data_IF_928918754127
#
_entry.id   IF_928918754127
#
_cell.length_a   1.000
_cell.length_b   1.000
_cell.length_c   1.000
_cell.angle_alpha   90.00
_cell.angle_beta   90.00
_cell.angle_gamma   90.00
#
_symmetry.space_group_name_H-M   'P 1'
#
loop_
_entity.id
_entity.type
_entity.pdbx_description
1 polymer ?
#
# COMPACT_ATOMS: atom_id res chain seq x y z
N UNK A 1 32.45 -18.04 -61.40
CA UNK A 1 33.58 -18.40 -59.85
C UNK A 1 32.75 -17.41 -59.08
N UNK A 2 32.45 -17.95 -58.36
CA UNK A 2 31.32 -16.97 -56.69
C UNK A 2 30.51 -16.57 -56.38
N UNK A 3 29.09 -16.70 -56.70
CA UNK A 3 27.80 -16.20 -56.69
C UNK A 3 26.93 -17.13 -55.64
N UNK A 4 28.06 -18.24 -55.49
CA UNK A 4 26.94 -19.15 -53.71
C UNK A 4 26.75 -18.65 -52.65
N UNK A 5 27.96 -17.76 -52.25
CA UNK A 5 27.88 -17.34 -51.00
C UNK A 5 27.70 -16.06 -50.27
N UNK A 6 26.53 -15.64 -50.78
CA UNK A 6 25.89 -14.46 -50.18
C UNK A 6 24.45 -14.85 -49.61
N UNK A 7 23.81 -15.70 -50.31
CA UNK A 7 22.59 -16.27 -50.69
C UNK A 7 22.42 -17.17 -49.37
N UNK A 8 22.75 -17.40 -48.14
CA UNK A 8 22.46 -18.60 -46.90
C UNK A 8 22.46 -17.18 -46.09
N UNK A 9 23.49 -16.07 -45.59
CA UNK A 9 23.27 -15.67 -44.49
C UNK A 9 22.04 -15.05 -44.25
N UNK A 10 21.29 -14.13 -45.31
CA UNK A 10 19.69 -13.85 -44.97
C UNK A 10 18.94 -14.21 -44.64
N UNK A 11 18.76 -16.09 -45.03
CA UNK A 11 17.57 -16.36 -44.89
C UNK A 11 17.78 -16.85 -42.97
N UNK A 12 19.08 -16.71 -42.62
CA UNK A 12 18.89 -17.35 -41.28
C UNK A 12 18.40 -16.37 -40.62
N UNK A 13 18.68 -15.09 -40.82
CA UNK A 13 17.94 -13.79 -39.96
C UNK A 13 16.88 -13.18 -40.08
N UNK A 14 16.57 -13.65 -41.48
CA UNK A 14 14.84 -13.71 -40.94
C UNK A 14 14.32 -14.93 -40.43
N UNK A 15 14.50 -15.78 -40.46
CA UNK A 15 13.93 -17.03 -39.72
C UNK A 15 13.89 -16.73 -37.77
N UNK A 16 15.57 -16.31 -37.75
CA UNK A 16 15.31 -15.88 -35.85
C UNK A 16 14.76 -14.65 -35.36
N UNK A 17 14.43 -13.70 -36.54
CA UNK A 17 13.16 -12.82 -36.36
C UNK A 17 11.79 -12.96 -36.70
N UNK A 18 11.40 -13.80 -37.40
CA UNK A 18 10.36 -14.38 -37.07
C UNK A 18 9.93 -15.29 -36.07
N UNK A 19 10.91 -15.99 -35.51
CA UNK A 19 10.54 -17.15 -34.35
C UNK A 19 10.68 -15.96 -33.09
N UNK A 20 11.61 -14.46 -33.35
CA UNK A 20 11.33 -14.16 -32.10
C UNK A 20 9.86 -13.03 -31.55
N UNK A 21 9.22 -13.15 -32.72
CA UNK A 21 8.03 -12.51 -32.96
C UNK A 21 6.65 -12.93 -32.34
N UNK A 22 7.00 -14.86 -32.61
CA UNK A 22 5.98 -15.85 -32.17
C UNK A 22 6.24 -16.05 -31.00
N UNK A 23 6.84 -15.56 -29.77
CA UNK A 23 7.05 -15.40 -28.77
C UNK A 23 6.12 -14.43 -27.68
N UNK A 24 5.64 -13.25 -28.61
CA UNK A 24 4.94 -12.27 -27.44
C UNK A 24 3.31 -13.20 -27.80
N UNK A 25 3.18 -14.28 -27.46
CA UNK A 25 2.04 -14.36 -26.63
C UNK A 25 1.16 -13.36 -26.00
N UNK A 26 0.44 -12.66 -26.43
CA UNK A 26 -0.40 -11.60 -25.39
C UNK A 26 -0.82 -12.64 -24.33
N UNK A 27 0.11 -12.76 -23.21
CA UNK A 27 -0.31 -13.60 -22.17
C UNK A 27 -1.77 -12.32 -21.71
N UNK A 28 -2.52 -12.68 -20.68
CA UNK A 28 -3.35 -11.60 -20.45
C UNK A 28 -2.57 -10.82 -19.62
N UNK A 29 -2.58 -9.68 -19.44
CA UNK A 29 -2.65 -8.29 -18.50
C UNK A 29 -2.23 -8.65 -17.60
N UNK A 30 -0.86 -8.52 -16.89
CA UNK A 30 -0.65 -8.77 -15.57
C UNK A 30 -1.60 -8.38 -14.40
N UNK A 31 -2.44 -9.00 -14.27
CA UNK A 31 -3.68 -8.60 -12.69
C UNK A 31 -2.44 -8.36 -11.56
N UNK A 32 -3.01 -6.96 -10.87
CA UNK A 32 -1.90 -6.61 -9.49
C UNK A 32 -3.04 -5.84 -8.44
N UNK A 33 -3.85 -6.37 -7.76
CA UNK A 33 -4.65 -5.70 -7.51
C UNK A 33 -3.73 -5.22 -6.24
N UNK A 34 -4.37 -3.66 -5.94
CA UNK A 34 -3.23 -2.92 -4.73
C UNK A 34 -4.10 -2.89 -3.60
N UNK A 35 -5.88 -2.34 -3.44
CA UNK A 35 -6.56 -2.40 -2.74
C UNK A 35 -8.21 -2.42 -3.22
N UNK A 36 -9.33 -2.30 -2.67
CA UNK A 36 -10.43 -2.79 -2.74
C UNK A 36 -11.45 -2.15 -1.53
N UNK A 37 -12.47 -1.76 -2.57
CA UNK A 37 -13.31 -0.77 -1.63
C UNK A 37 -15.14 -1.65 -2.07
N UNK A 38 -15.99 -1.48 -0.89
CA UNK A 38 -17.23 -1.71 -1.19
C UNK A 38 -18.30 -0.57 -1.51
N UNK A 39 -19.24 -0.03 -2.85
CA UNK A 39 -19.61 1.23 -2.40
C UNK A 39 -21.19 0.94 -1.81
N UNK A 40 -22.25 1.61 -1.85
CA UNK A 40 -23.21 1.49 -0.78
C UNK A 40 -24.70 0.00 -1.70
N UNK A 41 -24.16 -0.29 -2.82
CA UNK A 41 -24.92 -1.08 -3.75
C UNK A 41 -24.01 -2.54 -3.85
N UNK A 42 -22.89 -2.37 -2.64
CA UNK A 42 -22.18 -4.07 -2.49
C UNK A 42 -21.12 -4.12 -3.32
N UNK A 43 -20.88 -3.39 -4.44
CA UNK A 43 -20.42 -3.65 -5.30
C UNK A 43 -18.96 -3.48 -4.81
N UNK A 44 -18.07 -4.12 -5.50
CA UNK A 44 -16.42 -4.50 -5.15
C UNK A 44 -15.75 -3.55 -6.26
N UNK A 45 -14.69 -1.87 -5.57
CA UNK A 45 -14.07 -1.30 -6.49
C UNK A 45 -13.06 -1.66 -6.14
N UNK A 46 -12.01 -2.05 -7.00
CA UNK A 46 -10.46 -2.94 -7.46
C UNK A 46 -9.69 -2.19 -7.82
N UNK A 47 -8.57 -1.43 -7.13
CA UNK A 47 -7.58 -1.11 -8.06
C UNK A 47 -6.67 -2.17 -8.55
N UNK A 48 -6.02 -1.96 -9.92
CA UNK A 48 -5.29 -3.14 -10.47
C UNK A 48 -4.32 -1.71 -11.09
N UNK A 49 -2.95 -2.21 -10.77
CA UNK A 49 -1.98 -1.65 -10.32
C UNK A 49 -1.37 -2.09 -11.75
N UNK A 50 -1.37 -3.02 -12.35
CA UNK A 50 -0.88 -4.23 -13.27
C UNK A 50 -1.49 -3.32 -15.01
N UNK A 51 -2.36 -3.20 -14.92
CA UNK A 51 -3.27 -2.54 -16.20
C UNK A 51 -3.61 -1.42 -15.66
N UNK A 52 -3.28 -0.32 -14.72
CA UNK A 52 -3.61 0.61 -14.52
C UNK A 52 -5.09 1.26 -14.34
N UNK A 53 -6.14 0.31 -13.88
CA UNK A 53 -7.38 0.78 -14.04
C UNK A 53 -8.11 0.93 -12.57
N UNK A 54 -9.17 1.13 -12.47
CA UNK A 54 -10.30 0.69 -11.26
C UNK A 54 -11.43 -0.36 -12.26
N UNK A 55 -11.38 -1.49 -11.44
CA UNK A 55 -12.50 -2.53 -11.76
C UNK A 55 -13.84 -2.63 -10.95
N UNK A 56 -14.65 -2.83 -11.35
CA UNK A 56 -16.06 -2.84 -10.64
C UNK A 56 -16.03 -3.91 -10.95
N UNK A 57 -16.59 -4.87 -9.67
CA UNK A 57 -17.27 -6.27 -9.81
C UNK A 57 -18.46 -6.10 -8.98
N UNK A 58 -19.27 -7.38 -9.43
CA UNK A 58 -20.62 -7.80 -8.60
C UNK A 58 -20.36 -7.55 -7.00
N UNK A 59 -21.34 -7.61 -6.18
CA UNK A 59 -20.76 -8.10 -4.85
C UNK A 59 -20.64 -9.46 -4.28
N UNK A 60 -20.44 -9.85 -5.26
CA UNK A 60 -20.05 -11.61 -5.06
C UNK A 60 -18.39 -11.92 -5.35
N UNK A 61 -18.40 -10.71 -6.24
CA UNK A 61 -16.58 -10.59 -6.93
C UNK A 61 -16.61 -11.54 -8.19
N UNK A 62 -17.42 -12.12 -8.81
CA UNK A 62 -17.38 -13.05 -9.53
C UNK A 62 -17.57 -12.45 -11.12
N UNK A 63 -18.17 -11.51 -11.18
CA UNK A 63 -18.52 -10.64 -12.50
C UNK A 63 -18.53 -9.16 -12.64
N UNK A 64 -17.23 -8.91 -13.90
CA UNK A 64 -16.73 -7.66 -13.76
C UNK A 64 -17.90 -6.92 -14.36
N UNK A 65 -18.48 -5.48 -13.66
CA UNK A 65 -19.18 -4.91 -14.36
C UNK A 65 -19.05 -3.64 -15.22
N UNK A 66 -17.42 -3.44 -14.79
CA UNK A 66 -17.20 -2.18 -15.48
C UNK A 66 -15.83 -1.81 -15.13
N UNK A 67 -14.99 -0.77 -15.90
CA UNK A 67 -13.62 -0.78 -15.75
C UNK A 67 -13.66 0.89 -16.16
N UNK A 68 -12.58 1.27 -15.33
CA UNK A 68 -12.14 3.00 -15.51
C UNK A 68 -10.59 2.73 -16.22
N UNK A 69 -10.23 3.00 -17.10
CA UNK A 69 -8.82 2.95 -17.09
C UNK A 69 -7.93 4.36 -16.81
N UNK A 70 -6.96 4.47 -16.05
CA UNK A 70 -6.24 5.19 -15.41
C UNK A 70 -4.98 5.62 -16.34
N UNK A 71 -4.63 7.19 -16.13
CA UNK A 71 -3.53 7.00 -16.89
C UNK A 71 -1.88 6.88 -16.07
N UNK A 72 -2.33 6.79 -14.71
CA UNK A 72 -1.41 6.18 -13.53
C UNK A 72 -1.65 5.06 -13.09
N UNK A 73 -0.50 4.23 -12.30
CA UNK A 73 -1.06 2.83 -11.81
C UNK A 73 -1.53 3.03 -10.34
N UNK A 74 -2.57 3.11 -9.88
CA UNK A 74 -3.57 3.39 -9.09
C UNK A 74 -2.82 1.98 -7.78
N UNK A 75 -2.89 2.86 -6.66
CA UNK A 75 -2.61 1.97 -5.62
C UNK A 75 -3.17 1.70 -4.37
N UNK A 76 -4.58 2.45 -4.14
CA UNK A 76 -5.69 2.52 -3.11
C UNK A 76 -6.77 3.53 -3.42
N UNK A 77 -7.34 3.13 -3.03
CA UNK A 77 -9.21 3.86 -3.34
C UNK A 77 -9.94 4.12 -2.16
N UNK A 78 -10.72 5.72 -2.03
CA UNK A 78 -11.49 5.90 -1.05
C UNK A 78 -12.57 6.54 -1.85
N UNK A 79 -13.67 5.85 -2.00
CA UNK A 79 -15.13 6.48 -2.10
C UNK A 79 -15.91 7.27 -1.57
N UNK A 80 -16.66 8.45 -2.43
CA UNK A 80 -17.39 9.41 -1.50
C UNK A 80 -18.57 9.50 -2.48
N UNK A 81 -19.61 8.99 -2.51
CA UNK A 81 -20.96 8.99 -3.69
C UNK A 81 -20.52 8.76 -4.24
N UNK A 82 -20.81 9.17 -5.63
CA UNK A 82 -20.36 9.29 -7.48
C UNK A 82 -18.90 9.21 -7.48
N UNK A 83 -17.86 9.54 -6.30
CA UNK A 83 -16.37 9.86 -6.78
C UNK A 83 -15.51 8.95 -6.15
N UNK A 84 -15.06 8.62 -6.91
CA UNK A 84 -13.39 7.43 -6.10
C UNK A 84 -12.30 8.55 -6.14
N UNK A 85 -11.54 8.64 -5.19
CA UNK A 85 -10.23 9.23 -4.73
C UNK A 85 -9.28 8.17 -4.82
N UNK A 86 -8.34 8.31 -5.71
CA UNK A 86 -7.31 6.93 -6.14
C UNK A 86 -5.94 7.79 -5.75
N UNK A 87 -5.19 6.90 -5.24
CA UNK A 87 -3.93 7.17 -4.89
C UNK A 87 -3.02 6.58 -6.11
N UNK A 88 -1.94 7.59 -6.60
CA UNK A 88 -1.04 6.93 -7.94
C UNK A 88 0.38 6.18 -7.18
N UNK A 89 0.70 5.60 -8.38
CA UNK A 89 2.24 5.68 -7.90
C UNK A 89 3.28 5.87 -8.75
N UNK A 90 4.00 6.69 -8.87
CA UNK A 90 4.87 7.47 -9.19
C UNK A 90 6.03 8.14 -8.37
N UNK A 91 7.21 8.89 -8.86
CA UNK A 91 8.16 9.53 -8.54
C UNK A 91 7.49 10.91 -8.41
N UNK A 92 6.43 11.31 -8.93
CA UNK A 92 5.53 12.22 -8.13
C UNK A 92 3.90 11.43 -8.04
N UNK A 93 3.44 11.05 -7.28
CA UNK A 93 2.31 10.11 -6.84
C UNK A 93 1.52 11.62 -6.60
N UNK A 94 0.07 10.81 -7.19
CA UNK A 94 -1.62 11.92 -7.18
C UNK A 94 -2.22 10.99 -6.71
N UNK A 95 -3.12 12.40 -5.97
CA UNK A 95 -4.79 11.89 -5.72
C UNK A 95 -5.55 12.29 -6.94
N UNK A 96 -5.81 11.34 -7.36
CA UNK A 96 -6.45 11.29 -8.51
C UNK A 96 -8.29 11.24 -8.14
N UNK A 97 -8.96 12.44 -8.27
CA UNK A 97 -10.70 12.26 -8.69
C UNK A 97 -11.13 11.63 -9.61
N UNK A 98 -11.77 10.28 -9.36
CA UNK A 98 -12.43 9.75 -10.74
C UNK A 98 -13.96 9.94 -10.62
N UNK A 99 -14.62 10.09 -11.44
CA UNK A 99 -16.04 10.64 -11.32
C UNK A 99 -16.46 8.71 -11.51
N UNK A 100 -17.35 8.12 -10.97
CA UNK A 100 -17.89 6.81 -11.04
C UNK A 100 -19.13 6.98 -12.04
N UNK A 101 -19.62 8.08 -12.37
CA UNK A 101 -20.51 8.14 -13.81
C UNK A 101 -20.25 8.30 -15.04
N UNK A 102 -19.39 9.28 -15.15
CA UNK A 102 -18.47 9.66 -16.38
C UNK A 102 -17.52 8.59 -16.87
N UNK A 103 -16.93 7.88 -15.38
CA UNK A 103 -16.10 7.26 -15.96
C UNK A 103 -14.32 7.97 -16.18
N UNK A 104 -14.67 9.12 -16.03
CA UNK A 104 -13.25 10.57 -16.34
C UNK A 104 -12.62 10.80 -14.89
N UNK A 105 -11.40 11.11 -14.90
CA UNK A 105 -10.62 11.62 -13.75
C UNK A 105 -10.60 13.08 -13.68
N UNK A 106 -11.68 13.62 -12.89
CA UNK A 106 -11.70 15.00 -12.70
C UNK A 106 -10.84 16.08 -12.92
N UNK A 107 -9.39 15.60 -11.97
CA UNK A 107 -9.21 16.35 -10.85
C UNK A 107 -7.36 15.07 -11.06
N UNK A 108 -6.22 15.73 -11.12
CA UNK A 108 -5.23 15.07 -10.43
C UNK A 108 -4.08 15.78 -9.10
N UNK A 109 -4.35 15.39 -8.40
CA UNK A 109 -3.39 16.21 -7.11
C UNK A 109 -2.29 15.78 -6.87
N UNK A 110 -0.81 16.44 -7.21
CA UNK A 110 0.03 15.89 -6.79
C UNK A 110 0.63 16.06 -5.32
N UNK A 111 0.60 14.82 -4.43
CA UNK A 111 0.98 14.73 -3.32
C UNK A 111 2.40 14.28 -3.06
N UNK A 112 2.58 13.10 -2.85
CA UNK A 112 4.56 12.69 -2.97
C UNK A 112 5.08 11.14 -3.46
N UNK A 113 6.19 10.75 -3.32
CA UNK A 113 6.71 9.70 -3.90
C UNK A 113 5.68 8.35 -3.60
N UNK A 114 5.30 7.58 -4.25
CA UNK A 114 4.69 6.47 -3.92
C UNK A 114 3.63 6.96 -2.93
N UNK A 115 2.34 7.21 -3.36
CA UNK A 115 1.03 7.68 -2.51
C UNK A 115 0.28 6.57 -2.50
N UNK A 116 -0.21 6.23 -1.57
CA UNK A 116 -1.19 4.93 -0.97
C UNK A 116 -1.70 5.60 0.25
N UNK A 117 -3.07 4.51 0.04
CA UNK A 117 -3.63 4.83 1.36
C UNK A 117 -4.69 5.80 1.63
N UNK A 118 -5.25 6.20 0.77
CA UNK A 118 -6.03 7.56 1.04
C UNK A 118 -6.97 7.08 1.96
N UNK A 119 -7.74 8.11 3.33
CA UNK A 119 -8.59 8.40 4.17
C UNK A 119 -9.03 9.41 4.57
N UNK A 120 -10.40 9.60 4.69
CA UNK A 120 -11.40 10.53 5.46
C UNK A 120 -10.66 10.90 6.27
N UNK A 121 -10.06 12.42 7.11
CA UNK A 121 -10.26 12.66 8.09
C UNK A 121 -11.38 12.75 9.09
N UNK A 122 -11.00 12.66 10.24
CA UNK A 122 -12.58 12.60 11.07
C UNK A 122 -13.25 13.92 10.84
N UNK A 123 -13.15 15.02 9.95
CA UNK A 123 -14.25 15.75 9.58
C UNK A 123 -14.70 15.84 8.08
N UNK A 124 -14.23 14.74 7.80
CA UNK A 124 -14.55 14.09 6.03
C UNK A 124 -14.64 14.95 5.43
N UNK A 125 -14.06 16.26 5.60
CA UNK A 125 -13.65 17.30 4.47
C UNK A 125 -12.17 16.45 3.73
N UNK A 126 -11.40 16.71 4.75
CA UNK A 126 -9.65 16.28 4.43
C UNK A 126 -9.57 14.80 4.31
N UNK A 127 -8.64 14.55 2.86
CA UNK A 127 -8.64 13.60 2.58
C UNK A 127 -6.88 13.15 3.30
N UNK A 128 -6.20 12.15 4.24
CA UNK A 128 -5.15 12.55 4.08
C UNK A 128 -4.15 10.87 3.34
N UNK A 129 -3.02 11.36 2.65
CA UNK A 129 -2.45 10.30 2.05
C UNK A 129 -1.18 10.01 2.83
N UNK A 130 -0.59 9.13 2.51
CA UNK A 130 0.61 8.29 2.53
C UNK A 130 1.24 8.49 1.49
N UNK A 131 2.67 9.11 1.92
CA UNK A 131 3.69 9.24 0.68
C UNK A 131 4.85 8.34 0.88
N UNK A 132 4.89 7.22 0.61
CA UNK A 132 5.28 6.27 1.24
C UNK A 132 7.07 5.82 0.97
N UNK A 133 7.17 6.78 -0.39
CA UNK A 133 9.45 7.00 -0.07
C UNK A 133 9.67 8.12 -0.53
N UNK A 134 8.39 9.23 0.08
CA UNK A 134 8.93 10.17 0.55
C UNK A 134 8.77 10.60 2.26
N UNK A 135 8.73 9.64 2.83
CA UNK A 135 8.27 9.63 4.27
C UNK A 135 7.41 10.37 4.88
N UNK A 136 6.32 10.69 4.09
CA UNK A 136 5.42 12.14 4.66
C UNK A 136 4.06 11.23 4.81
N UNK A 137 3.01 12.43 5.76
CA UNK A 137 1.53 12.38 5.32
C UNK A 137 1.41 13.69 4.38
N UNK A 138 0.11 13.57 3.64
CA UNK A 138 -0.03 14.88 2.91
C UNK A 138 -1.68 14.79 3.40
N UNK A 139 -2.04 16.27 3.70
CA UNK A 139 -3.75 16.68 4.04
C UNK A 139 -3.83 17.67 2.61
N UNK A 140 -5.14 16.94 2.32
CA UNK A 140 -5.19 17.54 0.99
C UNK A 140 -6.96 17.70 0.99
N UNK A 141 -7.07 19.05 0.59
CA UNK A 141 -8.59 19.78 0.59
C UNK A 141 -8.89 19.10 -1.06
N UNK A 142 -10.11 18.05 -1.42
CA UNK A 142 -9.97 17.68 -2.50
C UNK A 142 -11.18 18.71 -3.38
N UNK A 143 -11.93 19.75 -2.57
CA UNK A 143 -12.49 20.68 -3.28
C UNK A 143 -11.11 22.03 -3.61
N UNK A 144 -10.76 22.07 -2.67
CA UNK A 144 -9.66 23.40 -3.38
C UNK A 144 -8.50 22.43 -3.96
N UNK A 145 -8.67 21.08 -4.22
CA UNK A 145 -7.68 20.64 -5.33
C UNK A 145 -6.16 20.69 -4.93
N UNK A 146 -5.97 20.94 -4.03
CA UNK A 146 -4.24 21.37 -3.41
C UNK A 146 -4.22 20.51 -1.69
N UNK A 147 -2.56 20.15 -2.16
CA UNK A 147 -1.98 19.68 -0.35
C UNK A 147 -1.68 20.70 0.31
N UNK A 148 -2.62 20.81 1.43
CA UNK A 148 -2.92 21.78 2.72
C UNK A 148 -1.73 21.82 3.77
N UNK A 149 -0.95 20.92 4.07
CA UNK A 149 -0.03 20.15 4.81
C UNK A 149 0.54 18.98 5.24
N UNK A 150 2.05 19.22 5.02
CA UNK A 150 2.53 17.89 4.82
C UNK A 150 3.50 18.14 6.14
N UNK A 151 3.27 16.38 7.04
CA UNK A 151 4.15 15.78 8.05
C UNK A 151 4.73 14.85 7.66
N UNK A 152 6.21 14.80 8.27
CA UNK A 152 6.93 13.89 8.28
C UNK A 152 6.99 12.76 8.98
N UNK A 153 7.28 11.43 8.83
CA UNK A 153 7.09 10.48 9.33
C UNK A 153 8.45 9.39 9.29
N UNK A 154 8.50 8.23 9.62
CA UNK A 154 9.57 7.42 9.70
C UNK A 154 9.37 6.84 8.59
N UNK A 155 10.48 5.84 8.17
CA UNK A 155 10.66 4.84 6.61
C UNK A 155 9.10 4.39 6.66
N UNK A 156 9.21 4.73 5.17
CA UNK A 156 8.11 3.98 4.18
C UNK A 156 6.45 3.88 5.18
N UNK A 157 5.70 5.32 5.02
CA UNK A 157 4.10 5.06 5.81
C UNK A 157 3.63 4.00 4.68
N UNK A 158 2.48 3.53 5.26
CA UNK A 158 2.02 2.33 4.50
C UNK A 158 0.60 3.27 4.56
N UNK A 159 -0.28 3.12 5.87
CA UNK A 159 -1.52 2.75 6.62
C UNK A 159 -1.43 3.66 7.70
N UNK A 160 -2.65 4.33 7.91
CA UNK A 160 -3.06 4.76 9.11
C UNK A 160 -4.26 4.87 9.59
N UNK A 161 -4.42 5.26 10.99
CA UNK A 161 -5.89 5.03 11.33
C UNK A 161 -6.05 6.41 12.20
N UNK A 162 -7.16 7.27 12.50
CA UNK A 162 -8.08 8.08 13.27
C UNK A 162 -8.22 7.64 14.84
N UNK A 163 -7.88 8.47 15.80
CA UNK A 163 -8.38 7.72 17.31
C UNK A 163 -9.61 8.35 17.20
N UNK A 164 -10.50 7.63 17.74
CA UNK A 164 -12.22 8.50 18.28
C UNK A 164 -12.37 9.90 18.25
N UNK A 165 -11.70 10.36 19.02
CA UNK A 165 -11.81 11.69 19.23
C UNK A 165 -11.11 12.78 18.38
N UNK A 166 -10.95 12.16 17.28
CA UNK A 166 -9.82 12.72 15.88
C UNK A 166 -8.73 13.11 16.39
N UNK A 167 -8.17 12.85 17.54
CA UNK A 167 -6.80 13.97 18.27
C UNK A 167 -5.07 13.74 17.39
N UNK A 168 -5.52 12.37 17.23
CA UNK A 168 -4.56 11.84 16.80
C UNK A 168 -4.45 10.81 15.51
N UNK A 169 -3.36 11.14 14.53
CA UNK A 169 -3.68 9.81 13.09
C UNK A 169 -2.11 8.91 14.00
N UNK A 170 -2.33 7.41 13.84
CA UNK A 170 -1.66 6.72 14.09
C UNK A 170 -1.00 6.09 12.86
N UNK A 171 0.54 6.25 12.44
CA UNK A 171 0.55 5.83 11.02
C UNK A 171 1.92 4.69 11.15
N UNK A 172 1.54 3.44 10.53
CA UNK A 172 2.48 2.42 10.47
C UNK A 172 3.55 2.78 9.38
N UNK A 173 4.49 2.34 9.92
CA UNK A 173 6.25 2.82 8.90
C UNK A 173 6.69 1.19 8.28
N UNK A 174 6.80 0.71 7.42
CA UNK A 174 6.51 -0.28 7.01
C UNK A 174 8.05 -1.03 7.27
N UNK A 175 9.26 -0.19 7.23
CA UNK A 175 10.38 -0.88 7.47
C UNK A 175 10.75 0.01 9.01
N UNK A 176 12.08 -0.64 9.56
CA UNK A 176 12.85 -0.05 11.11
C UNK A 176 13.42 1.45 10.18
N UNK A 177 13.42 2.58 11.13
CA UNK A 177 14.52 3.26 10.90
C UNK A 177 15.85 3.37 11.72
N UNK A 178 15.88 2.67 12.24
CA UNK A 178 17.38 2.26 12.85
C UNK A 178 18.16 1.57 12.02
N UNK A 179 19.64 1.35 12.44
CA UNK A 179 20.86 0.78 11.67
C UNK A 179 20.69 -0.90 12.28
N UNK A 180 20.64 -1.45 11.06
CA UNK A 180 20.26 -2.91 11.57
C UNK A 180 21.40 -3.67 12.29
N UNK A 181 22.24 -3.28 12.80
CA UNK A 181 23.18 -3.99 13.67
C UNK A 181 23.48 -3.81 15.11
N UNK A 182 22.01 -3.30 15.82
CA UNK A 182 21.68 -2.89 16.84
C UNK A 182 20.84 -4.01 17.41
N UNK A 183 20.66 -4.41 18.83
CA UNK A 183 20.67 -5.22 19.37
C UNK A 183 18.98 -5.45 19.17
N UNK A 184 18.18 -4.40 19.14
CA UNK A 184 16.96 -4.25 18.80
C UNK A 184 16.55 -3.34 17.93
N UNK A 185 15.49 -4.18 16.75
CA UNK A 185 15.94 -3.12 15.02
C UNK A 185 14.19 -3.77 15.37
N UNK A 186 13.09 -2.69 15.24
CA UNK A 186 11.84 -3.06 15.39
C UNK A 186 10.93 -1.47 14.32
N UNK A 187 10.21 -1.57 13.44
CA UNK A 187 8.96 -1.00 12.78
C UNK A 187 8.36 -0.14 13.91
N UNK A 188 8.53 0.95 13.59
CA UNK A 188 7.63 1.83 14.65
C UNK A 188 6.45 2.35 14.21
N UNK A 189 5.22 2.78 14.81
CA UNK A 189 3.96 3.30 14.77
C UNK A 189 4.02 5.03 14.78
N UNK A 190 4.07 5.83 14.20
CA UNK A 190 3.96 7.56 14.27
C UNK A 190 2.83 7.64 14.70
N UNK A 191 2.84 8.49 15.44
CA UNK A 191 1.56 9.14 16.58
C UNK A 191 1.84 10.57 16.04
N UNK A 192 0.45 11.32 15.23
CA UNK A 192 1.19 12.68 14.45
C UNK A 192 -0.30 13.49 15.46
N UNK A 193 -0.16 14.30 16.05
CA UNK A 193 -1.30 15.23 16.66
C UNK A 193 -2.11 16.11 15.89
N UNK A 194 -3.57 16.34 15.53
CA UNK A 194 -3.78 16.56 14.17
C UNK A 194 -4.15 18.61 14.38
N UNK A 195 -4.31 18.54 15.57
CA UNK A 195 -4.38 20.54 15.75
C UNK A 195 -3.27 21.17 14.92
N UNK A 196 -2.61 20.63 15.26
CA UNK A 196 -0.41 21.27 15.18
C UNK A 196 -0.41 20.51 13.51
N UNK A 197 -0.78 19.17 13.05
CA UNK A 197 -0.18 18.29 12.73
C UNK A 197 0.88 18.21 12.27
N UNK A 198 1.66 17.91 13.68
CA UNK A 198 2.69 17.23 13.92
C UNK A 198 3.13 16.10 14.54
N UNK A 199 4.11 15.12 13.99
CA UNK A 199 4.45 14.13 14.87
C UNK A 199 5.09 14.29 16.24
N UNK A 200 4.53 13.39 17.28
CA UNK A 200 4.44 13.60 18.60
C UNK A 200 5.09 12.70 19.31
N UNK A 201 5.12 11.11 18.70
CA UNK A 201 5.71 10.05 19.43
C UNK A 201 5.97 9.25 17.99
N UNK A 202 6.69 8.59 18.40
CA UNK A 202 7.01 7.35 17.61
C UNK A 202 6.81 5.98 18.61
N UNK A 203 5.75 4.80 18.16
CA UNK A 203 5.50 3.82 19.50
C UNK A 203 6.41 2.76 18.66
N UNK A 204 7.50 2.24 19.26
CA UNK A 204 8.45 1.32 18.83
C UNK A 204 7.75 0.10 19.07
N UNK A 205 7.65 -1.16 18.16
CA UNK A 205 6.88 -2.42 18.24
C UNK A 205 7.99 -3.42 18.94
N UNK A 206 7.61 -5.17 18.96
CA UNK A 206 8.61 -5.78 19.27
C UNK A 206 10.07 -6.04 18.35
N UNK A 207 10.90 -6.05 18.92
CA UNK A 207 12.04 -6.41 18.49
C UNK A 207 12.11 -7.31 17.14
N UNK A 208 12.84 -7.21 15.91
CA UNK A 208 12.62 -7.93 14.86
C UNK A 208 10.94 -7.46 14.24
N UNK A 209 10.01 -6.67 14.49
CA UNK A 209 9.10 -6.04 13.77
C UNK A 209 9.05 -5.35 12.66
N UNK A 210 8.65 -5.61 11.57
CA UNK A 210 9.34 -5.64 10.26
C UNK A 210 7.99 -5.09 9.20
N UNK A 211 7.85 -5.06 8.18
CA UNK A 211 7.11 -5.05 7.46
C UNK A 211 5.19 -4.86 7.70
N UNK A 212 5.24 -3.58 8.03
CA UNK A 212 3.78 -2.96 9.15
C UNK A 212 2.96 -2.14 7.63
N UNK A 213 1.63 -3.21 7.70
CA UNK A 213 1.20 -3.38 6.42
C UNK A 213 -0.31 -2.72 6.81
N UNK A 214 -1.37 -3.36 7.46
CA UNK A 214 -2.54 -3.15 7.91
C UNK A 214 -2.75 -2.58 9.41
N UNK A 215 -3.72 -1.50 9.67
CA UNK A 215 -3.98 -0.93 11.23
C UNK A 215 -5.04 -1.04 11.44
N UNK A 216 -5.93 -1.09 11.95
CA UNK A 216 -7.23 -1.11 12.94
C UNK A 216 -7.31 -0.43 13.84
N UNK A 217 -8.13 0.27 14.26
CA UNK A 217 -8.92 0.35 15.65
C UNK A 217 -9.67 -0.37 15.97
N UNK A 218 -10.08 -0.42 17.33
CA UNK A 218 -11.43 -0.90 17.98
C UNK A 218 -12.87 -0.36 17.91
N UNK A 219 -13.64 -0.62 17.89
CA UNK A 219 -14.67 0.37 17.87
C UNK A 219 -15.35 1.24 19.35
N UNK A 220 -14.51 0.47 20.27
CA UNK A 220 -14.27 1.12 21.64
C UNK A 220 -13.09 2.50 21.85
N UNK A 221 -12.31 2.37 20.71
CA UNK A 221 -11.27 3.29 20.23
C UNK A 221 -10.44 2.71 21.46
N UNK A 222 -10.08 1.85 21.84
CA UNK A 222 -9.29 1.56 22.95
C UNK A 222 -8.04 0.82 22.55
N UNK A 223 -7.41 0.22 21.72
CA UNK A 223 -6.63 -0.60 21.22
C UNK A 223 -6.47 -0.13 19.97
N UNK A 224 -5.36 -0.43 19.01
CA UNK A 224 -5.04 -0.42 17.83
C UNK A 224 -4.54 -1.94 17.75
N UNK A 225 -4.69 -2.04 16.58
CA UNK A 225 -4.02 -3.53 15.69
C UNK A 225 -3.15 -3.48 14.62
N UNK A 226 -2.16 -3.97 14.98
CA UNK A 226 -1.16 -3.64 13.58
C UNK A 226 -0.47 -5.03 12.93
N UNK A 227 -0.88 -5.18 11.78
CA UNK A 227 -0.12 -6.23 11.09
C UNK A 227 1.26 -6.43 10.56
N UNK A 228 1.77 -7.35 11.22
CA UNK A 228 3.27 -6.91 10.58
C UNK A 228 4.08 -8.31 10.59
N UNK A 229 5.24 -8.53 10.11
CA UNK A 229 5.99 -9.31 10.23
C UNK A 229 6.97 -9.66 11.69
N UNK A 230 7.30 -10.70 12.11
CA UNK A 230 8.62 -10.78 13.24
C UNK A 230 9.67 -11.81 12.67
N UNK A 231 10.91 -10.84 12.43
CA UNK A 231 11.83 -11.63 12.01
C UNK A 231 12.94 -11.87 13.05
N UNK A 232 12.99 -12.91 12.62
CA UNK A 232 14.41 -13.39 14.13
C UNK A 232 15.82 -13.29 13.36
N UNK A 233 16.21 -12.16 13.20
CA UNK A 233 17.65 -11.64 12.77
C UNK A 233 18.76 -11.63 13.43
N UNK A 234 18.57 -12.22 14.72
CA UNK A 234 20.08 -12.86 15.77
C UNK A 234 19.70 -14.05 15.37
N UNK A 235 19.22 -15.07 14.82
CA UNK A 235 19.17 -17.01 14.64
C UNK A 235 20.14 -16.75 13.44
N UNK A 236 21.25 -17.84 13.77
CA UNK A 236 21.92 -18.20 12.54
C UNK A 236 21.19 -18.88 11.60
N UNK A 237 21.35 -18.58 10.44
CA UNK A 237 20.62 -19.65 9.39
C UNK A 237 20.90 -20.74 9.66
N UNK A 238 21.88 -21.50 10.30
CA UNK A 238 22.43 -23.07 10.29
C UNK A 238 20.50 -23.45 11.70
N UNK A 239 20.29 -22.34 11.78
CA UNK A 239 19.11 -23.02 12.89
C UNK A 239 17.78 -22.53 12.11
N UNK A 240 17.79 -22.62 10.92
CA UNK A 240 16.58 -22.47 9.98
C UNK A 240 15.55 -23.77 10.54
N UNK A 241 15.94 -24.64 10.71
CA UNK A 241 15.42 -25.94 10.90
C UNK A 241 14.60 -25.92 11.88
N UNK A 242 14.66 -25.12 13.07
CA UNK A 242 14.65 -24.77 14.31
C UNK A 242 13.58 -24.24 14.52
N UNK A 243 12.50 -23.19 13.50
CA UNK A 243 11.53 -22.36 13.77
C UNK A 243 11.58 -21.20 12.41
N UNK A 244 10.63 -20.17 12.14
CA UNK A 244 10.52 -19.51 11.22
C UNK A 244 11.11 -18.19 11.43
N UNK A 245 11.44 -18.37 10.21
CA UNK A 245 12.40 -16.87 10.38
C UNK A 245 11.70 -15.71 10.41
N UNK A 246 10.65 -15.43 9.93
CA UNK A 246 9.66 -14.41 9.43
C UNK A 246 8.37 -15.04 10.15
N UNK A 247 7.64 -14.80 11.39
CA UNK A 247 6.63 -14.89 11.59
C UNK A 247 5.32 -14.19 11.68
N UNK A 248 4.47 -14.21 11.24
CA UNK A 248 3.23 -13.24 11.04
C UNK A 248 2.59 -12.97 12.41
N UNK A 249 2.35 -11.59 12.86
CA UNK A 249 2.08 -10.66 14.41
C UNK A 249 0.92 -9.64 14.01
N UNK A 250 0.43 -9.84 15.12
CA UNK A 250 -0.42 -8.18 15.21
C UNK A 250 0.35 -7.60 16.73
N UNK A 251 0.47 -6.43 16.09
CA UNK A 251 1.28 -5.58 17.65
C UNK A 251 -0.50 -5.14 18.07
N UNK A 252 -0.24 -5.19 19.51
CA UNK A 252 -1.84 -3.93 20.26
C UNK A 252 -1.07 -2.98 20.83
N UNK A 253 -1.82 -2.32 20.46
CA UNK A 253 -0.87 -0.75 20.78
C UNK A 253 -2.51 0.18 21.84
N UNK A 254 -2.41 0.38 23.34
CA UNK A 254 -3.14 1.24 23.63
C UNK A 254 -2.67 2.64 23.06
N UNK A 255 -4.26 3.10 22.87
CA UNK A 255 -4.69 4.24 21.99
C UNK A 255 -4.27 5.40 23.26
N UNK A 256 -5.03 5.60 24.55
CA UNK A 256 -4.85 6.60 25.14
C UNK A 256 -3.34 7.17 25.62
N UNK A 257 -2.80 5.48 26.26
CA UNK A 257 -1.54 5.84 26.76
C UNK A 257 -0.38 6.34 26.00
N UNK A 258 -0.30 5.86 24.22
CA UNK A 258 0.31 5.95 23.17
C UNK A 258 1.38 5.02 23.67
N UNK A 259 0.97 3.44 23.44
CA UNK A 259 2.17 2.27 24.41
C UNK A 259 1.94 1.35 23.77
N UNK A 260 3.01 0.70 22.93
CA UNK A 260 3.21 -0.79 22.59
C UNK A 260 2.10 -2.10 23.81
N UNK A 261 1.55 -2.53 23.64
CA UNK A 261 1.30 -4.04 24.61
C UNK A 261 1.98 -4.84 24.90
N UNK A 262 2.06 -5.50 23.46
CA UNK A 262 2.68 -7.06 23.04
C UNK A 262 2.13 -6.74 22.24
N UNK A 263 2.77 -8.39 21.15
CA UNK A 263 2.39 -9.11 19.95
C UNK A 263 2.04 -10.27 20.01
N UNK A 264 1.09 -10.50 19.18
CA UNK A 264 0.31 -11.78 18.88
C UNK A 264 0.51 -12.34 17.50
N UNK A 265 1.49 -14.05 17.67
CA UNK A 265 2.02 -14.49 16.72
C UNK A 265 0.73 -15.13 16.10
N UNK A 266 0.52 -15.21 15.18
CA UNK A 266 -0.88 -15.71 14.00
C UNK A 266 -0.23 -16.99 13.50
N UNK A 267 0.93 -17.26 13.59
CA UNK A 267 1.90 -18.51 12.87
C UNK A 267 1.55 -20.23 14.04
N UNK A 268 0.80 -20.71 13.08
CA UNK A 268 1.29 -21.75 13.90
C UNK A 268 2.23 -22.89 13.51
N UNK A 269 3.01 -23.29 14.49
CA UNK A 269 4.07 -24.13 14.28
C UNK A 269 4.36 -25.05 13.27
N UNK A 270 3.58 -25.94 12.61
CA UNK A 270 3.38 -26.27 11.15
C UNK A 270 2.59 -25.41 9.58
N UNK A 271 1.95 -24.76 10.18
CA UNK A 271 1.59 -23.78 9.34
C UNK A 271 1.77 -22.49 9.43
N UNK A 272 2.65 -21.65 8.37
CA UNK A 272 3.17 -20.16 8.29
C UNK A 272 2.04 -19.97 7.99
N UNK A 273 1.50 -18.38 8.37
CA UNK A 273 0.94 -17.83 7.44
C UNK A 273 1.38 -16.62 6.55
N UNK A 274 1.15 -16.58 4.88
CA UNK A 274 1.97 -15.71 4.30
C UNK A 274 1.10 -14.54 4.22
N UNK A 275 2.39 -13.52 4.89
CA UNK A 275 2.20 -12.30 4.93
C UNK A 275 0.74 -11.62 4.91
N UNK A 276 0.31 -10.94 6.58
CA UNK A 276 -1.14 -10.63 7.09
C UNK A 276 -1.27 -9.44 6.47
N UNK A 277 -2.61 -8.54 5.85
CA UNK A 277 -2.56 -7.14 5.96
C UNK A 277 -3.84 -6.55 6.72
#
# INVERSE_FOLDING_TARGET
MNTRKYMFKNSLVACFACCCISFASAGNPPFFPTDVVANAKGELLMTDKGVKRVDVFSPDGKTLLRSFPMDEAPTGILLDGDKAYVTTFGTTGHLQILSLESGRVEASIPTGSGACHPMFGPDKKHIYVCNQFQTTISEIDPVARKVMRTVKVLREPKSAVFSKDGKYMFVTNFLPAQRADLDYVAACVSVIEMDGFTKVKDIQLANGSNALRGICITPDGKYIYVSHNLGRFTVPTSQLQQGWMNTSAFSVIDVDKQEFLGAIVVDEPERGAAGIW
#
